data_IF_579970886418
#
_entry.id   IF_579970886418
#
_cell.length_a   1.000
_cell.length_b   1.000
_cell.length_c   1.000
_cell.angle_alpha   90.00
_cell.angle_beta   90.00
_cell.angle_gamma   90.00
#
_symmetry.space_group_name_H-M   'P 1'
#
loop_
_entity.id
_entity.type
_entity.pdbx_description
1 polymer ?
#
# COMPACT_ATOMS: atom_id res chain seq x y z
N UNK A 1 -32.90 49.58 9.17
CA UNK A 1 -31.67 49.37 8.05
C UNK A 1 -30.53 48.99 8.18
N UNK A 2 -29.55 48.94 9.35
CA UNK A 2 -28.35 48.98 9.66
C UNK A 2 -27.62 47.16 10.14
N UNK A 3 -28.92 46.48 10.59
CA UNK A 3 -28.74 44.62 11.40
C UNK A 3 -28.71 44.11 10.39
N UNK A 4 -29.27 44.08 9.36
CA UNK A 4 -29.27 43.32 8.29
C UNK A 4 -27.82 43.04 7.31
N UNK A 5 -26.92 44.26 7.48
CA UNK A 5 -26.16 44.12 6.71
C UNK A 5 -24.72 43.81 7.07
N UNK A 6 -25.00 43.94 8.64
CA UNK A 6 -23.97 42.99 9.62
C UNK A 6 -23.93 41.71 9.96
N UNK A 7 -24.71 40.59 9.19
CA UNK A 7 -25.10 39.35 9.42
C UNK A 7 -25.03 39.32 7.96
N UNK A 8 -25.52 39.78 6.83
CA UNK A 8 -24.88 39.40 5.79
C UNK A 8 -23.38 39.39 5.58
N UNK A 9 -22.85 40.22 5.89
CA UNK A 9 -21.35 40.55 5.75
C UNK A 9 -20.39 39.55 6.70
N UNK A 10 -20.90 39.19 7.96
CA UNK A 10 -20.19 38.28 8.48
C UNK A 10 -20.40 36.69 7.52
N UNK A 11 -21.66 36.18 7.22
CA UNK A 11 -21.61 35.12 6.65
C UNK A 11 -21.00 35.25 5.79
N UNK A 12 -20.93 36.10 4.61
CA UNK A 12 -19.45 36.51 3.46
C UNK A 12 -18.37 35.68 4.07
N UNK A 13 -17.67 36.99 4.92
CA UNK A 13 -16.78 36.14 6.26
C UNK A 13 -16.23 35.19 6.26
N UNK A 14 -17.54 34.52 6.87
CA UNK A 14 -17.24 33.20 7.19
C UNK A 14 -17.10 32.17 6.29
N UNK A 15 -18.02 31.97 4.57
CA UNK A 15 -17.82 32.10 3.49
C UNK A 15 -16.51 31.60 2.94
N UNK A 16 -15.69 33.19 2.88
CA UNK A 16 -14.67 33.39 2.20
C UNK A 16 -13.50 33.03 3.30
N UNK A 17 -13.33 32.46 4.11
CA UNK A 17 -13.12 32.03 5.62
C UNK A 17 -12.47 30.44 4.92
N UNK A 18 -13.64 29.86 4.91
CA UNK A 18 -14.19 28.59 4.78
C UNK A 18 -13.72 28.00 3.30
N UNK A 19 -13.64 29.12 2.18
CA UNK A 19 -13.48 28.90 0.52
C UNK A 19 -11.82 28.86 0.89
N UNK A 20 -11.10 30.10 1.26
CA UNK A 20 -10.30 30.08 1.71
C UNK A 20 -8.90 29.23 2.48
N UNK A 21 -9.58 28.69 3.24
CA UNK A 21 -8.97 27.33 4.18
C UNK A 21 -9.53 25.83 3.01
N UNK A 22 -10.49 25.56 2.17
CA UNK A 22 -10.94 24.43 1.35
C UNK A 22 -9.77 24.40 0.29
N UNK A 23 -9.46 25.71 0.04
CA UNK A 23 -8.51 25.76 -1.03
C UNK A 23 -6.84 25.63 -0.64
N UNK A 24 -6.10 26.07 0.48
CA UNK A 24 -5.15 25.98 1.33
C UNK A 24 -5.25 24.40 1.58
N UNK A 25 -6.41 23.65 2.26
CA UNK A 25 -6.09 22.01 2.32
C UNK A 25 -6.02 21.47 0.72
N UNK A 26 -6.37 22.03 -0.17
CA UNK A 26 -6.67 21.49 -1.56
C UNK A 26 -5.44 21.52 -2.29
N UNK A 27 -5.00 22.66 -2.31
CA UNK A 27 -3.90 23.14 -3.31
C UNK A 27 -2.19 22.69 -2.43
N UNK A 28 -2.20 22.16 -1.54
CA UNK A 28 -0.37 21.47 -1.15
C UNK A 28 -0.25 20.72 -1.51
N UNK A 29 -0.30 20.09 -3.59
CA UNK A 29 0.89 19.66 -4.25
C UNK A 29 2.43 20.09 -3.41
N UNK A 30 2.52 19.49 -2.06
CA UNK A 30 3.68 19.88 -1.29
C UNK A 30 4.70 19.25 -2.52
N UNK A 31 5.56 19.91 -2.87
CA UNK A 31 6.95 19.38 -3.61
C UNK A 31 7.29 18.43 -2.67
N UNK A 32 7.74 17.13 -2.84
CA UNK A 32 8.41 16.46 -2.17
C UNK A 32 9.42 16.90 -1.79
N UNK A 33 9.84 16.51 -0.78
CA UNK A 33 11.41 16.81 -0.06
C UNK A 33 12.05 15.34 -0.28
N UNK A 34 12.21 15.36 -1.61
CA UNK A 34 12.95 14.01 -1.48
C UNK A 34 14.55 14.09 -1.12
N UNK A 35 14.57 13.60 0.47
CA UNK A 35 15.97 13.11 0.60
C UNK A 35 16.29 12.15 -0.34
N UNK A 36 17.13 12.02 -1.14
CA UNK A 36 17.98 10.87 -2.11
C UNK A 36 17.80 9.75 -1.56
N UNK A 37 17.26 9.03 -1.12
CA UNK A 37 17.42 7.72 -0.85
C UNK A 37 17.64 6.91 -1.83
N UNK A 38 18.92 6.33 -1.80
CA UNK A 38 19.38 5.69 -3.45
C UNK A 38 18.95 4.58 -3.31
N UNK A 39 18.85 4.12 -4.38
CA UNK A 39 17.79 2.93 -4.92
C UNK A 39 19.15 2.44 -5.23
N UNK A 40 18.47 0.46 -4.39
CA UNK A 40 19.34 -0.56 -4.89
C UNK A 40 19.44 -0.80 -6.69
N UNK A 41 20.57 -1.29 -7.04
CA UNK A 41 20.55 -1.78 -8.28
C UNK A 41 19.40 -2.81 -8.86
N UNK A 42 18.68 -2.17 -9.86
CA UNK A 42 17.74 -2.94 -10.42
C UNK A 42 16.35 -3.21 -9.60
N UNK A 43 16.07 -2.19 -9.00
CA UNK A 43 14.80 -2.37 -8.01
C UNK A 43 13.74 -2.35 -8.67
N UNK A 44 12.23 -3.69 -8.30
CA UNK A 44 11.51 -4.17 -8.86
C UNK A 44 10.23 -3.68 -7.98
N UNK A 45 10.36 -3.56 -6.33
CA UNK A 45 9.76 -3.35 -5.78
C UNK A 45 9.97 -2.32 -4.25
N UNK A 46 9.29 -1.12 -4.39
CA UNK A 46 9.34 -0.65 -2.99
C UNK A 46 7.92 -0.32 -2.17
N UNK A 47 8.20 -0.72 -0.82
CA UNK A 47 7.05 -0.10 0.18
C UNK A 47 7.61 0.27 1.29
N UNK A 48 6.78 1.19 1.58
CA UNK A 48 7.61 2.40 3.14
C UNK A 48 6.32 2.26 4.51
N UNK A 49 6.80 2.11 5.42
CA UNK A 49 6.23 2.58 6.31
C UNK A 49 5.73 3.33 6.89
N UNK A 50 5.96 4.11 8.33
CA UNK A 50 5.87 5.59 8.67
C UNK A 50 6.99 6.32 8.46
N UNK A 51 6.78 7.50 8.03
CA UNK A 51 8.69 8.01 8.51
C UNK A 51 9.04 7.62 7.32
N UNK A 52 10.55 7.28 7.59
CA UNK A 52 11.79 7.13 6.55
C UNK A 52 11.96 5.72 6.31
N UNK A 53 11.27 4.70 6.97
CA UNK A 53 10.80 3.31 7.47
C UNK A 53 10.68 2.44 5.49
N UNK A 54 11.84 2.84 4.74
CA UNK A 54 11.87 2.48 3.36
C UNK A 54 12.03 0.97 3.10
N UNK A 55 11.60 0.36 2.30
CA UNK A 55 12.44 -1.18 1.84
C UNK A 55 12.10 -0.95 0.33
N UNK A 56 13.44 -1.89 -0.24
CA UNK A 56 13.65 -2.23 -1.78
C UNK A 56 13.21 -3.98 -1.94
N UNK A 57 12.92 -4.06 -3.12
CA UNK A 57 13.45 -5.56 -3.32
C UNK A 57 13.65 -5.04 -5.09
N UNK A 58 14.67 -6.38 -4.98
CA UNK A 58 14.96 -6.33 -6.67
C UNK A 58 14.74 -7.42 -7.45
N UNK A 59 15.12 -6.99 -8.75
CA UNK A 59 14.92 -8.01 -9.03
C UNK A 59 15.96 -9.55 -9.33
N UNK A 60 16.56 -9.52 -8.98
CA UNK A 60 17.26 -10.54 -8.15
C UNK A 60 17.11 -11.37 -6.71
N UNK A 61 15.87 -10.70 -6.49
CA UNK A 61 14.74 -11.46 -5.55
C UNK A 61 15.74 -11.20 -4.12
N UNK A 62 16.68 -10.02 -3.97
CA UNK A 62 16.94 -9.11 -2.74
C UNK A 62 16.23 -8.26 -2.00
N UNK A 63 16.01 -8.27 -0.82
CA UNK A 63 15.29 -7.19 0.06
C UNK A 63 16.43 -6.43 0.87
N UNK A 64 16.04 -5.34 0.70
CA UNK A 64 17.07 -4.21 1.20
C UNK A 64 16.16 -3.22 2.13
N UNK A 65 16.90 -2.52 3.31
CA UNK A 65 16.20 -1.59 4.20
C UNK A 65 16.90 0.12 4.27
N UNK A 66 16.59 1.11 3.86
CA UNK A 66 16.97 2.09 4.07
C UNK A 66 17.15 2.56 5.40
N UNK A 67 18.50 2.18 6.03
CA UNK A 67 19.26 2.91 7.63
C UNK A 67 19.27 4.29 7.22
N UNK A 68 17.95 5.10 8.02
CA UNK A 68 18.13 6.61 8.18
C UNK A 68 19.73 6.89 9.31
N UNK A 69 20.04 6.18 10.04
CA UNK A 69 21.32 6.45 10.64
C UNK A 69 22.50 6.42 9.99
N UNK A 70 22.53 4.60 9.60
CA UNK A 70 23.37 4.67 8.73
C UNK A 70 24.00 4.84 7.65
N UNK A 71 22.65 6.25 6.83
CA UNK A 71 22.58 6.47 5.33
C UNK A 71 23.29 5.96 4.23
N UNK A 72 22.16 4.33 4.73
CA UNK A 72 22.82 3.21 3.44
C UNK A 72 21.74 2.58 3.06
N UNK A 73 21.75 1.74 1.90
CA UNK A 73 21.03 0.65 2.10
C UNK A 73 21.86 -0.57 3.00
N UNK A 74 20.88 -1.22 3.56
CA UNK A 74 21.08 -2.42 4.07
C UNK A 74 20.82 -4.04 3.87
N UNK A 75 21.33 -4.46 3.32
CA UNK A 75 21.15 -5.75 3.48
C UNK A 75 19.77 -6.51 4.17
N UNK A 76 19.00 -7.45 3.68
CA UNK A 76 17.97 -7.70 5.05
C UNK A 76 17.73 -9.42 4.96
N UNK A 77 17.43 -10.04 3.48
CA UNK A 77 17.81 -11.28 2.66
C UNK A 77 17.45 -11.33 1.72
N UNK A 78 17.43 -12.66 1.06
CA UNK A 78 17.04 -12.81 -0.92
C UNK A 78 16.24 -13.95 -0.83
N UNK A 79 16.31 -14.59 -1.98
CA UNK A 79 14.73 -15.37 -2.37
C UNK A 79 13.47 -14.62 -1.71
N UNK A 80 13.43 -13.60 -1.88
CA UNK A 80 12.23 -12.61 -1.03
C UNK A 80 11.50 -12.35 -3.00
N UNK A 81 10.47 -13.26 -2.80
CA UNK A 81 9.17 -13.04 -4.03
C UNK A 81 8.55 -11.87 -3.83
N UNK A 82 7.83 -11.18 -2.63
CA UNK A 82 6.99 -10.28 -2.40
C UNK A 82 7.21 -10.06 -1.11
N UNK A 83 6.89 -8.75 -0.24
CA UNK A 83 7.15 -8.31 0.22
C UNK A 83 6.22 -6.82 1.11
N UNK A 84 5.73 -6.80 2.33
CA UNK A 84 4.99 -5.82 2.48
C UNK A 84 5.43 -5.19 4.33
N UNK A 85 5.41 -3.64 4.36
CA UNK A 85 5.49 -3.04 5.18
C UNK A 85 4.22 -2.44 5.99
N UNK A 86 3.90 -2.78 7.52
CA UNK A 86 3.03 -2.06 8.04
C UNK A 86 3.45 -0.57 8.52
N UNK A 87 1.77 0.18 8.77
CA UNK A 87 2.35 1.63 9.43
C UNK A 87 3.05 1.34 11.01
N UNK A 88 2.79 0.16 11.50
CA UNK A 88 3.35 0.16 12.82
C UNK A 88 5.03 -0.26 12.96
N UNK A 89 5.66 -0.64 11.67
CA UNK A 89 7.18 -1.21 11.40
C UNK A 89 7.52 -2.37 11.10
N UNK A 90 6.00 -3.20 11.54
CA UNK A 90 6.02 -4.35 10.94
C UNK A 90 6.29 -4.98 9.84
N UNK A 91 7.15 -5.61 9.22
CA UNK A 91 7.59 -6.44 7.94
C UNK A 91 7.30 -7.74 7.72
N UNK A 92 6.87 -7.82 6.80
CA UNK A 92 6.66 -9.65 6.56
C UNK A 92 6.67 -9.52 4.89
N UNK A 93 7.41 -10.91 4.57
CA UNK A 93 7.67 -11.31 3.24
C UNK A 93 7.46 -12.63 2.89
N UNK A 94 6.82 -13.02 1.37
CA UNK A 94 7.29 -14.05 0.86
C UNK A 94 8.50 -14.94 0.78
N UNK A 95 9.36 -15.84 1.00
CA UNK A 95 10.13 -16.26 -0.14
C UNK A 95 9.40 -17.46 -1.00
N UNK A 96 10.77 -17.71 -1.81
CA UNK A 96 10.92 -18.30 -3.00
C UNK A 96 9.70 -19.78 -2.58
N UNK A 97 10.56 -20.51 -1.57
CA UNK A 97 9.49 -21.47 -1.01
C UNK A 97 7.73 -21.65 -1.11
N UNK A 98 7.24 -20.14 -0.86
CA UNK A 98 6.55 -19.51 -0.89
C UNK A 98 5.36 -19.72 0.46
N UNK A 99 6.75 -19.80 1.10
CA UNK A 99 5.77 -19.45 2.80
C UNK A 99 6.20 -17.74 3.12
N UNK A 100 5.29 -17.71 4.59
CA UNK A 100 4.88 -16.23 4.88
C UNK A 100 6.10 -16.34 5.92
N UNK A 101 7.11 -15.11 6.16
CA UNK A 101 7.72 -15.03 7.15
C UNK A 101 7.32 -13.24 7.75
N UNK A 102 7.49 -13.36 9.09
CA UNK A 102 7.74 -11.96 9.86
C UNK A 102 8.95 -11.34 10.40
N UNK A 103 9.20 -10.91 10.17
CA UNK A 103 10.64 -9.49 10.65
C UNK A 103 10.29 -9.78 12.37
N UNK A 104 11.16 -10.36 13.44
CA UNK A 104 11.55 -10.81 14.77
C UNK A 104 11.84 -9.24 15.56
N UNK A 105 11.90 -9.16 16.81
CA UNK A 105 12.86 -8.21 17.28
C UNK A 105 13.97 -8.53 17.05
N UNK A 106 14.90 -9.31 16.92
CA UNK A 106 15.91 -9.46 16.06
C UNK A 106 16.39 -8.59 14.83
N UNK A 107 16.85 -7.54 14.20
CA UNK A 107 16.28 -6.84 13.63
C UNK A 107 16.87 -7.66 12.00
N UNK A 108 17.49 -8.81 11.80
CA UNK A 108 17.71 -9.52 10.55
C UNK A 108 17.74 -11.02 11.10
N UNK A 109 16.86 -11.24 11.74
CA UNK A 109 15.88 -13.03 11.99
C UNK A 109 14.56 -12.53 11.39
N UNK A 110 14.14 -13.70 10.65
CA UNK A 110 12.77 -13.70 9.95
C UNK A 110 12.46 -15.19 10.58
N UNK A 111 10.94 -15.21 11.04
CA UNK A 111 10.23 -16.13 11.72
C UNK A 111 9.14 -16.47 10.69
N UNK A 112 9.06 -17.52 10.38
CA UNK A 112 7.91 -18.42 9.59
C UNK A 112 6.91 -18.01 10.43
N UNK A 113 5.65 -17.79 9.63
CA UNK A 113 4.15 -17.47 10.07
C UNK A 113 3.17 -18.33 9.08
N UNK A 114 3.97 -18.98 8.50
CA UNK A 114 2.62 -19.62 7.78
C UNK A 114 2.31 -20.68 7.94
N UNK A 115 1.26 -22.11 8.11
CA UNK A 115 1.26 -23.30 8.08
C UNK A 115 1.55 -24.24 7.21
N UNK A 116 1.91 -23.56 5.98
CA UNK A 116 2.32 -24.09 4.75
C UNK A 116 0.86 -24.93 3.90
N UNK A 117 -0.14 -24.63 4.23
CA UNK A 117 -1.26 -25.19 3.80
C UNK A 117 -1.18 -24.37 2.22
N UNK A 118 -0.90 -23.07 1.68
CA UNK A 118 -1.13 -22.05 0.55
C UNK A 118 0.11 -22.18 0.33
N UNK A 119 0.18 -21.96 -1.12
CA UNK A 119 1.30 -21.47 -1.74
C UNK A 119 1.66 -20.09 -1.98
N UNK A 120 1.63 -18.85 -1.26
CA UNK A 120 1.47 -17.92 -1.28
C UNK A 120 2.36 -16.48 -2.40
N UNK A 121 1.94 -15.84 -2.89
CA UNK A 121 2.62 -15.35 -3.98
C UNK A 121 2.76 -13.64 -3.84
N UNK A 122 1.66 -12.90 -3.31
CA UNK A 122 1.50 -11.67 -3.10
C UNK A 122 1.17 -11.61 -1.79
N UNK A 123 1.64 -10.25 -1.25
CA UNK A 123 1.45 -9.98 0.40
C UNK A 123 1.06 -8.69 0.21
N UNK A 124 -0.12 -8.04 1.32
CA UNK A 124 -0.06 -7.02 2.00
C UNK A 124 -0.40 -7.09 3.56
N UNK A 125 -0.51 -6.22 4.32
CA UNK A 125 -0.41 -6.19 5.57
C UNK A 125 -1.39 -4.97 6.11
N UNK A 126 -2.22 -4.97 6.88
CA UNK A 126 -3.15 -4.08 7.72
C UNK A 126 -2.15 -3.41 8.72
N UNK A 127 -2.10 -4.28 9.64
CA UNK A 127 -1.05 -4.25 10.75
C UNK A 127 -0.81 -5.76 11.19
N UNK A 128 0.44 -5.41 12.14
CA UNK A 128 0.40 -6.86 12.88
C UNK A 128 -0.54 -8.08 12.85
N UNK A 129 -1.73 -7.75 13.23
CA UNK A 129 -2.68 -8.93 13.32
C UNK A 129 -3.40 -9.31 12.61
N UNK A 130 -3.29 -8.67 11.11
CA UNK A 130 -4.24 -9.14 9.67
C UNK A 130 -3.28 -8.84 8.76
N UNK A 131 -2.65 -9.77 7.71
CA UNK A 131 -1.79 -10.13 6.85
C UNK A 131 -3.03 -10.54 5.70
N UNK A 132 -2.38 -10.35 4.57
CA UNK A 132 -3.40 -10.69 3.39
C UNK A 132 -2.58 -10.88 2.43
N UNK A 133 -2.88 -12.63 1.72
CA UNK A 133 -1.95 -13.22 0.58
C UNK A 133 -2.90 -13.15 -0.39
N UNK A 134 -1.88 -13.29 -1.63
CA UNK A 134 -2.84 -14.37 -2.77
C UNK A 134 -1.93 -15.88 -2.77
N UNK A 135 -2.62 -16.84 -3.42
CA UNK A 135 -1.61 -17.78 -3.92
C UNK A 135 -1.21 -17.94 -5.39
N UNK A 136 -0.60 -19.24 -5.76
CA UNK A 136 -0.45 -19.65 -6.98
C UNK A 136 -1.34 -19.74 -7.83
N UNK A 137 -2.97 -20.27 -7.29
CA UNK A 137 -4.41 -19.78 -8.21
C UNK A 137 -5.31 -18.95 -8.27
N UNK A 138 -4.36 -17.61 -7.34
CA UNK A 138 -4.98 -16.29 -7.61
C UNK A 138 -5.76 -16.49 -6.37
N UNK A 139 -5.81 -17.69 -5.38
CA UNK A 139 -7.04 -17.25 -4.18
C UNK A 139 -6.93 -16.60 -3.43
N UNK A 140 -7.83 -15.82 -2.37
CA UNK A 140 -7.75 -14.43 -1.56
C UNK A 140 -7.56 -15.64 -0.16
N UNK A 141 -6.45 -14.97 0.57
CA UNK A 141 -6.14 -15.63 1.89
C UNK A 141 -5.86 -14.80 2.25
N UNK A 142 -6.33 -15.00 4.32
CA UNK A 142 -6.15 -14.40 5.11
C UNK A 142 -5.57 -14.55 6.38
N UNK A 143 -4.32 -14.36 6.83
CA UNK A 143 -3.95 -14.59 8.47
C UNK A 143 -4.20 -13.98 9.39
N UNK A 144 -4.96 -14.27 10.63
CA UNK A 144 -5.58 -14.08 11.57
C UNK A 144 -4.32 -14.25 12.52
N UNK A 145 -3.84 -13.19 13.54
CA UNK A 145 -3.05 -13.71 14.55
C UNK A 145 -3.82 -13.66 15.87
N UNK A 146 -3.66 -15.28 16.44
CA UNK A 146 -4.37 -15.68 17.43
C UNK A 146 -3.06 -15.12 19.14
N UNK A 147 -3.65 -14.71 19.75
CA UNK A 147 -2.82 -13.93 20.73
C UNK A 147 -2.74 -15.30 21.79
N UNK A 148 -3.36 -16.33 22.06
CA UNK A 148 -3.54 -17.48 23.10
C UNK A 148 -2.84 -18.32 22.30
N UNK A 149 -2.39 -19.07 21.04
CA UNK A 149 -1.66 -19.39 20.60
C UNK A 149 0.10 -19.00 19.75
N UNK A 150 0.02 -17.89 20.24
CA UNK A 150 0.69 -17.37 19.11
C UNK A 150 1.40 -17.55 18.24
N UNK A 151 0.40 -17.43 17.06
CA UNK A 151 0.55 -17.90 16.20
C UNK A 151 -0.93 -17.34 15.00
N UNK A 152 -0.14 -17.46 13.62
CA UNK A 152 -1.18 -17.00 12.58
C UNK A 152 -2.30 -18.48 12.36
N UNK A 153 -3.54 -18.21 12.43
CA UNK A 153 -4.59 -18.80 11.62
C UNK A 153 -4.74 -18.45 10.21
N UNK A 154 -4.40 -19.21 9.46
CA UNK A 154 -4.63 -18.88 7.63
C UNK A 154 -5.57 -19.64 7.47
N UNK A 155 -6.59 -18.86 6.29
CA UNK A 155 -7.84 -19.07 5.67
C UNK A 155 -8.22 -18.81 4.49
N UNK A 156 -8.99 -19.69 3.40
CA UNK A 156 -9.33 -18.79 2.43
C UNK A 156 -10.54 -17.82 3.08
N UNK A 157 -10.11 -16.76 2.19
CA UNK A 157 -11.60 -15.43 2.00
C UNK A 157 -12.36 -16.17 0.84
N UNK A 158 -11.77 -15.72 -0.14
CA UNK A 158 -12.43 -16.20 -1.59
C UNK A 158 -11.64 -17.14 -2.65
N UNK A 159 -12.34 -18.32 -2.87
CA UNK A 159 -11.23 -19.19 -3.86
C UNK A 159 -12.16 -18.93 -4.80
N UNK A 160 -13.40 -18.40 -5.28
CA UNK A 160 -13.99 -18.45 -6.60
C UNK A 160 -13.68 -17.66 -7.82
N UNK A 161 -12.87 -16.07 -7.66
CA UNK A 161 -12.55 -15.43 -8.31
C UNK A 161 -10.93 -15.27 -8.29
N UNK A 162 -10.29 -14.68 -9.23
CA UNK A 162 -8.95 -14.08 -9.81
C UNK A 162 -8.36 -12.99 -8.88
N UNK A 163 -7.67 -13.16 -7.61
CA UNK A 163 -7.34 -12.30 -7.00
C UNK A 163 -5.42 -12.25 -7.20
N UNK A 164 -5.22 -11.62 -8.06
CA UNK A 164 -3.68 -10.79 -8.56
C UNK A 164 -2.91 -10.31 -7.30
N UNK A 165 -3.51 -9.67 -6.83
CA UNK A 165 -3.03 -8.75 -5.67
C UNK A 165 -4.50 -7.88 -4.75
N UNK A 166 -3.65 -7.85 -3.20
CA UNK A 166 -4.63 -7.44 -2.74
C UNK A 166 -3.48 -6.49 -2.04
N UNK A 167 -4.74 -5.04 -1.83
CA UNK A 167 -3.88 -4.18 -0.71
C UNK A 167 -5.06 -3.85 0.18
N UNK A 168 -4.55 -3.99 1.13
CA UNK A 168 -5.19 -3.84 2.58
C UNK A 168 -4.93 -2.07 2.75
N UNK A 169 -5.97 -1.14 3.34
CA UNK A 169 -6.15 0.14 3.60
C UNK A 169 -5.51 0.14 5.26
N UNK A 170 -4.82 0.86 5.85
CA UNK A 170 -4.83 1.01 6.94
C UNK A 170 -5.70 1.80 7.77
N UNK A 171 -6.14 2.71 7.12
CA UNK A 171 -7.09 3.51 7.97
C UNK A 171 -8.68 2.99 8.05
N UNK A 172 -9.00 2.53 6.92
CA UNK A 172 -10.57 2.30 7.23
C UNK A 172 -10.75 0.73 6.82
N UNK A 173 -9.19 -0.49 6.91
CA UNK A 173 -9.47 -1.92 6.80
C UNK A 173 -10.35 -2.45 5.52
N UNK A 174 -10.38 -0.89 4.80
CA UNK A 174 -10.82 -1.26 3.20
C UNK A 174 -10.26 -2.12 2.69
N UNK A 175 -9.94 -3.30 1.23
CA UNK A 175 -9.64 -4.34 0.87
C UNK A 175 -9.62 -3.86 -0.77
N UNK A 176 -8.83 -2.94 -1.03
CA UNK A 176 -8.24 -3.13 -2.84
C UNK A 176 -8.48 -4.28 -3.33
N UNK A 177 -8.56 -4.40 -5.10
CA UNK A 177 -8.10 -5.64 -5.63
C UNK A 177 -7.78 -5.24 -7.02
N UNK A 178 -6.75 -5.87 -7.30
CA UNK A 178 -6.78 -6.35 -8.57
C UNK A 178 -6.64 -7.54 -9.01
N UNK A 179 -7.74 -7.69 -9.73
CA UNK A 179 -8.84 -8.98 -9.70
C UNK A 179 -8.62 -8.92 -11.27
N UNK A 180 -9.36 -10.13 -11.78
CA UNK A 180 -10.06 -10.67 -13.13
C UNK A 180 -9.60 -9.31 -14.02
N UNK A 181 -8.94 -10.12 -15.23
CA UNK A 181 -8.67 -8.79 -16.42
C UNK A 181 -7.98 -7.67 -15.55
N UNK A 182 -7.02 -7.65 -14.89
CA UNK A 182 -6.20 -6.89 -14.07
C UNK A 182 -7.09 -5.02 -13.98
N UNK A 183 -8.30 -5.01 -13.57
CA UNK A 183 -8.98 -4.30 -13.16
C UNK A 183 -8.86 -3.98 -11.73
N UNK A 184 -9.40 -3.18 -11.33
CA UNK A 184 -9.45 -2.51 -9.80
C UNK A 184 -10.60 -2.60 -8.95
N UNK A 185 -10.79 -3.04 -7.79
CA UNK A 185 -12.10 -3.29 -7.22
C UNK A 185 -11.96 -2.92 -5.80
N UNK A 186 -13.07 -2.73 -4.99
CA UNK A 186 -13.01 -2.56 -3.72
C UNK A 186 -14.01 -4.37 -3.04
N UNK A 187 -13.34 -4.94 -2.88
CA UNK A 187 -13.85 -6.19 -2.09
C UNK A 187 -15.20 -5.85 -0.75
N UNK A 188 -15.71 -6.02 -1.08
CA UNK A 188 -17.44 -5.92 -0.15
C UNK A 188 -17.53 -7.44 0.78
N UNK A 189 -17.49 -8.66 -0.42
CA UNK A 189 -18.10 -9.92 0.06
C UNK A 189 -17.56 -10.80 -0.73
N UNK A 190 -17.72 -11.88 -0.37
CA UNK A 190 -17.79 -13.33 -1.71
C UNK A 190 -18.64 -12.93 -2.21
N UNK A 191 -17.94 -12.67 -3.82
CA UNK A 191 -18.72 -12.75 -5.21
C UNK A 191 -19.13 -11.41 -5.02
N UNK A 192 -19.16 -10.09 -4.12
CA UNK A 192 -19.36 -8.93 -4.54
C UNK A 192 -18.39 -8.43 -3.88
N UNK A 193 -18.29 -7.06 -5.16
CA UNK A 193 -17.11 -6.59 -5.68
C UNK A 193 -17.35 -5.02 -5.90
N UNK A 194 -16.81 -3.84 -6.24
CA UNK A 194 -17.12 -2.40 -6.60
C UNK A 194 -16.29 -2.41 -7.59
N UNK A 195 -16.82 -2.34 -8.64
CA UNK A 195 -15.54 -1.66 -9.74
C UNK A 195 -15.09 -0.24 -9.71
N UNK A 196 -13.64 0.26 -9.41
CA UNK A 196 -12.98 1.11 -9.19
C UNK A 196 -12.00 1.71 -10.92
N UNK A 197 -11.97 0.79 -11.87
CA UNK A 197 -11.06 0.99 -12.45
C UNK A 197 -12.23 0.31 -13.62
N UNK A 198 -11.96 1.59 -15.22
CA UNK A 198 -12.48 1.09 -16.53
C UNK A 198 -10.89 0.68 -17.62
N UNK A 199 -9.85 1.01 -16.62
CA UNK A 199 -8.48 0.91 -17.34
C UNK A 199 -7.82 -0.53 -16.25
N UNK A 200 -6.96 -1.30 -16.96
CA UNK A 200 -5.86 -2.11 -16.59
C UNK A 200 -4.82 -1.72 -15.32
N UNK A 201 -4.70 -1.98 -14.59
CA UNK A 201 -3.50 -2.37 -13.69
C UNK A 201 -2.48 -3.43 -13.50
N UNK A 202 -0.93 -2.88 -13.04
CA UNK A 202 0.09 -3.65 -12.82
C UNK A 202 0.21 -3.73 -11.39
N UNK A 203 0.02 -3.08 -10.53
CA UNK A 203 0.05 -2.60 -9.24
C UNK A 203 -0.64 -1.67 -7.99
N UNK A 204 -1.46 -1.92 -6.69
CA UNK A 204 -1.89 -1.31 -6.27
C UNK A 204 -1.63 -0.80 -4.65
N UNK A 205 -1.44 0.14 -4.22
CA UNK A 205 -1.11 0.24 -2.56
C UNK A 205 -2.45 1.30 -2.65
N UNK A 206 -3.07 0.72 -1.36
CA UNK A 206 -4.26 1.76 -1.02
C UNK A 206 -4.10 2.12 0.82
N UNK A 207 -4.34 2.98 1.47
CA UNK A 207 -4.65 4.27 2.44
C UNK A 207 -5.57 3.90 2.90
N UNK A 208 -6.44 4.20 2.06
CA UNK A 208 -8.45 4.18 2.16
C UNK A 208 -9.15 3.59 0.86
N UNK A 209 -10.55 3.75 1.38
CA UNK A 209 -11.28 3.29 0.37
C UNK A 209 -11.53 4.92 0.06
N UNK A 210 -11.04 5.77 0.08
CA UNK A 210 -10.82 6.65 -1.01
C UNK A 210 -9.38 7.29 -0.74
N UNK A 211 -8.39 6.72 -1.07
CA UNK A 211 -7.05 7.12 -1.22
C UNK A 211 -6.17 5.63 -1.78
N UNK A 212 -5.77 5.52 -2.80
CA UNK A 212 -5.33 4.85 -3.17
C UNK A 212 -4.00 4.99 -4.21
N UNK A 213 -3.15 4.72 -5.10
CA UNK A 213 -2.07 5.02 -5.89
C UNK A 213 -1.98 3.49 -6.52
N UNK A 214 -2.15 3.45 -7.56
CA UNK A 214 -2.05 2.46 -9.11
C UNK A 214 -1.01 2.73 -9.89
N UNK A 215 -0.34 1.62 -10.79
CA UNK A 215 0.43 1.65 -11.87
C UNK A 215 -0.25 1.19 -12.67
N UNK A 216 -0.23 1.54 -13.73
CA UNK A 216 -1.32 0.99 -14.96
C UNK A 216 -0.44 0.10 -16.07
N UNK A 217 -1.07 -0.36 -17.08
CA UNK A 217 -0.31 -1.00 -18.29
C UNK A 217 0.97 -0.57 -19.20
N UNK A 218 0.35 1.41 -19.44
CA UNK A 218 1.28 1.81 -20.01
C UNK A 218 2.12 2.26 -19.11
N UNK A 219 2.22 2.13 -17.70
CA UNK A 219 3.23 2.35 -17.08
C UNK A 219 3.26 3.83 -16.18
N UNK A 220 2.11 4.61 -16.35
CA UNK A 220 1.47 5.72 -15.51
C UNK A 220 0.85 5.59 -14.12
N UNK A 221 1.57 6.33 -13.20
CA UNK A 221 1.42 6.47 -11.82
C UNK A 221 0.03 6.85 -12.06
N UNK A 222 -1.11 6.57 -11.49
CA UNK A 222 -2.42 7.05 -11.16
C UNK A 222 -3.09 7.06 -9.64
N UNK A 223 -3.13 8.27 -9.03
CA UNK A 223 -3.99 8.74 -7.57
C UNK A 223 -5.54 8.78 -7.76
N UNK A 224 -5.90 7.69 -7.21
CA UNK A 224 -7.06 7.62 -6.49
C UNK A 224 -7.57 8.41 -5.40
N UNK A 225 -8.30 9.63 -5.68
CA UNK A 225 -8.68 10.26 -4.33
C UNK A 225 -9.93 11.08 -4.65
N UNK A 226 -11.27 11.09 -3.58
CA UNK A 226 -12.50 11.38 -3.88
C UNK A 226 -12.94 10.83 -5.03
N UNK A 227 -13.23 9.58 -4.60
CA UNK A 227 -13.68 9.12 -6.07
C UNK A 227 -13.36 8.74 -7.37
N UNK A 228 -12.09 9.86 -7.53
CA UNK A 228 -11.78 9.69 -9.11
C UNK A 228 -10.38 9.51 -9.08
N UNK A 229 -9.76 8.66 -10.26
CA UNK A 229 -8.28 8.79 -10.76
C UNK A 229 -7.74 10.05 -10.90
N UNK A 230 -6.74 10.64 -10.70
CA UNK A 230 -5.99 11.29 -11.14
C UNK A 230 -4.75 10.78 -11.92
N UNK A 231 -4.12 11.65 -12.70
CA UNK A 231 -2.85 11.09 -13.15
C UNK A 231 -1.60 12.34 -12.70
N UNK A 232 -0.48 11.43 -12.15
CA UNK A 232 0.53 11.66 -11.56
C UNK A 232 2.10 11.99 -12.45
N UNK A 233 2.32 10.85 -12.78
CA UNK A 233 4.12 10.49 -13.89
C UNK A 233 3.64 9.33 -14.66
N UNK A 234 4.62 9.28 -15.40
CA UNK A 234 4.68 8.13 -16.41
C UNK A 234 6.31 7.88 -15.73
N UNK A 235 6.44 6.47 -17.45
CA UNK A 235 7.60 5.50 -17.04
C UNK A 235 7.51 5.19 -15.02
N UNK A 236 6.60 4.33 -14.81
CA UNK A 236 6.38 4.41 -13.39
C UNK A 236 6.60 2.47 -13.67
N UNK A 237 7.51 2.15 -12.69
CA UNK A 237 7.77 0.73 -12.66
C UNK A 237 6.73 -0.03 -11.07
N UNK A 238 6.87 0.93 -10.14
CA UNK A 238 6.20 0.75 -8.80
C UNK A 238 6.52 1.53 -8.33
N UNK A 239 5.23 1.97 -7.24
CA UNK A 239 5.24 3.15 -6.53
C UNK A 239 4.85 2.38 -4.76
N UNK A 240 4.85 3.29 -4.04
CA UNK A 240 4.55 3.53 -2.83
C UNK A 240 4.01 5.20 -2.51
N UNK A 241 3.23 4.82 -1.07
CA UNK A 241 2.76 5.98 -0.50
C UNK A 241 2.85 5.48 1.09
N UNK A 242 3.72 6.57 1.58
CA UNK A 242 3.53 6.67 2.99
C UNK A 242 2.32 6.59 4.15
N UNK A 243 1.94 6.05 5.35
CA UNK A 243 0.68 6.40 5.68
C UNK A 243 0.06 7.53 6.21
N UNK A 244 0.62 8.66 6.22
CA UNK A 244 0.36 9.63 6.71
C UNK A 244 -0.66 10.31 4.79
N UNK A 245 -0.12 9.81 3.93
CA UNK A 245 -0.47 9.82 2.31
C UNK A 245 -0.22 11.64 1.98
N UNK A 246 1.57 12.16 2.92
CA UNK A 246 1.56 13.08 2.19
C UNK A 246 2.69 12.53 1.12
N UNK A 247 3.59 11.53 1.17
CA UNK A 247 4.77 11.34 -0.02
C UNK A 247 4.60 9.96 -0.86
N UNK A 248 4.75 10.20 -2.02
CA UNK A 248 4.67 8.85 -2.94
C UNK A 248 6.48 8.88 -3.81
N UNK A 249 6.78 7.56 -2.63
CA UNK A 249 8.27 6.97 -3.66
C UNK A 249 8.09 6.00 -4.95
N UNK A 250 9.14 6.47 -5.53
CA UNK A 250 8.45 5.91 -7.13
C UNK A 250 9.95 5.79 -7.69
N UNK A 251 9.63 4.20 -7.95
CA UNK A 251 10.80 3.24 -8.82
C UNK A 251 10.14 3.62 -10.47
N UNK A 252 11.36 4.07 -11.60
CA UNK A 252 11.10 4.87 -13.00
C UNK A 252 11.92 3.59 -13.50
N UNK A 253 11.70 2.88 -14.96
CA UNK A 253 12.09 1.97 -15.75
C UNK A 253 13.72 3.21 -16.29
#
# INVERSE_FOLDING_TARGET
MKLSYFKLMGAIVLCIITLLFYDSFHSRVREIQVREIPYPESPKKIDIGRGDDVWFLTDEDILYHWSPILKRLVYKDSDVLDFAVGSDGTVVLIKKDNEVYIRTIYANIWERISDGHFKHQTISICNYNMIFTTDSENHFIKGIYDINTDRYDWMYVDCKNDYYQISCAHHDYSLWIRGYGNYIYIYISNNKHIVKSETQFKYIKALSSQHVIGVDYNNDLWEYIDGNWKWKNKNVRNASIDYDGEKILIIHY
#
